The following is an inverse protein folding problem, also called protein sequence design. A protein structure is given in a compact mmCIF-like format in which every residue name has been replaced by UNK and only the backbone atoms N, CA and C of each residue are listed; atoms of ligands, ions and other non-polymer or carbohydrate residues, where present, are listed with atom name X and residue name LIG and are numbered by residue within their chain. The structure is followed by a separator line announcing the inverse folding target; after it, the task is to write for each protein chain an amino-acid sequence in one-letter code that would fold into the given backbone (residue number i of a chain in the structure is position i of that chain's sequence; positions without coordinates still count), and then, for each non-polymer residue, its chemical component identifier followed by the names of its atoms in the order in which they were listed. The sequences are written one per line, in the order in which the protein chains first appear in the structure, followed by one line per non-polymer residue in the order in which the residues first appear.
data_IF_267313605558
#
_entry.id   IF_267313605558
#
_cell.length_a   1.000
_cell.length_b   1.000
_cell.length_c   1.000
_cell.angle_alpha   90.00
_cell.angle_beta   90.00
_cell.angle_gamma   90.00
#
_symmetry.space_group_name_H-M   'P 1'
#
loop_
_entity.id
_entity.type
_entity.pdbx_description
1 polymer ?
#
# COMPACT_ATOMS: atom_id res chain seq x y z
N UNK A 1 -14.54 7.47 8.11
CA UNK A 1 -13.87 6.01 8.79
C UNK A 1 -14.32 5.88 10.38
N UNK A 2 -14.23 4.94 11.11
CA UNK A 2 -14.97 4.81 12.29
C UNK A 2 -14.04 3.77 12.63
N UNK A 3 -13.98 3.81 14.52
CA UNK A 3 -13.37 3.28 15.48
C UNK A 3 -12.35 4.21 16.23
N UNK A 4 -12.29 4.81 15.93
CA UNK A 4 -11.34 6.23 16.85
C UNK A 4 -12.37 6.19 18.30
N UNK A 5 -13.40 5.90 18.60
CA UNK A 5 -13.57 5.50 20.03
C UNK A 5 -12.90 4.26 20.43
N UNK A 6 -12.38 4.88 21.84
CA UNK A 6 -11.48 4.06 22.62
C UNK A 6 -10.26 3.55 21.84
N UNK A 7 -10.06 4.28 20.64
CA UNK A 7 -8.59 3.86 19.99
C UNK A 7 -7.49 3.88 20.80
N UNK A 8 -7.14 4.89 21.57
CA UNK A 8 -5.99 5.38 22.90
C UNK A 8 -5.65 4.30 23.39
N UNK A 9 -6.95 3.69 24.08
CA UNK A 9 -6.85 2.74 25.16
C UNK A 9 -6.90 1.04 24.64
N UNK A 10 -7.26 1.08 23.29
CA UNK A 10 -6.67 -0.42 22.68
C UNK A 10 -5.13 -0.48 22.27
N UNK A 11 -4.59 1.26 21.81
CA UNK A 11 -3.27 1.20 20.91
C UNK A 11 -2.34 0.65 22.63
N UNK A 12 -2.63 1.07 23.68
CA UNK A 12 -2.14 1.24 24.86
C UNK A 12 -1.78 -0.71 25.57
N UNK A 13 -2.57 -1.14 24.67
CA UNK A 13 -2.90 -2.78 25.13
C UNK A 13 -2.41 -3.32 24.18
N UNK A 14 -2.39 -3.09 22.89
CA UNK A 14 -1.81 -3.97 22.27
C UNK A 14 -0.32 -4.00 22.18
N UNK A 15 0.32 -2.26 22.33
CA UNK A 15 1.49 -1.63 22.70
C UNK A 15 2.25 -2.93 24.11
N UNK A 16 1.30 -2.90 25.02
CA UNK A 16 1.60 -3.93 26.11
C UNK A 16 1.82 -5.45 25.68
N UNK A 17 0.86 -5.92 24.45
CA UNK A 17 0.55 -7.19 24.32
C UNK A 17 1.85 -7.67 23.12
N UNK A 18 2.98 -6.44 22.54
CA UNK A 18 3.90 -6.48 21.98
C UNK A 18 4.01 -5.76 20.23
N UNK A 19 2.66 -5.17 20.57
CA UNK A 19 2.62 -4.57 19.02
C UNK A 19 3.74 -3.55 18.79
N UNK A 20 4.31 -2.74 18.08
CA UNK A 20 4.59 -1.48 17.37
C UNK A 20 4.75 -0.99 16.63
N UNK A 21 3.64 -1.04 16.03
CA UNK A 21 3.38 -0.73 14.84
C UNK A 21 1.77 -0.93 14.64
N UNK A 22 0.70 0.05 13.89
CA UNK A 22 -0.21 0.09 13.82
C UNK A 22 -0.51 0.00 12.62
N UNK A 23 -1.90 0.00 11.67
CA UNK A 23 -2.73 0.28 10.60
C UNK A 23 -3.82 0.64 10.47
N UNK A 24 -3.86 1.62 9.29
CA UNK A 24 -5.44 2.26 9.78
C UNK A 24 -5.90 2.36 7.90
N UNK A 25 -6.59 1.97 7.47
CA UNK A 25 -6.86 1.94 5.85
C UNK A 25 -8.46 3.04 5.78
N UNK A 26 -7.70 3.87 4.75
CA UNK A 26 -8.93 4.98 4.26
C UNK A 26 -9.00 4.71 2.81
N UNK A 27 -10.12 4.40 1.96
CA UNK A 27 -10.71 4.54 0.82
C UNK A 27 -11.25 5.44 0.39
N UNK A 28 -10.29 5.74 -0.97
CA UNK A 28 -11.52 6.82 -1.71
C UNK A 28 -11.25 5.81 -3.14
N UNK A 29 -12.07 6.19 -4.12
CA UNK A 29 -12.83 6.17 -5.31
C UNK A 29 -12.07 7.30 -6.78
N UNK A 30 -11.88 7.00 -7.32
CA UNK A 30 -12.04 7.41 -8.78
C UNK A 30 -13.07 7.21 -9.74
N UNK A 31 -13.76 8.36 -9.82
CA UNK A 31 -15.25 8.65 -10.24
C UNK A 31 -15.07 9.83 -11.65
N UNK A 32 -16.35 10.01 -11.81
CA UNK A 32 -17.08 11.25 -12.85
C UNK A 32 -16.86 12.05 -12.03
N UNK A 33 -16.63 12.55 -10.32
CA UNK A 33 -16.40 13.57 -9.82
C UNK A 33 -16.20 13.36 -8.40
N UNK A 34 -15.56 11.93 -8.51
CA UNK A 34 -14.93 11.11 -7.11
C UNK A 34 -13.54 11.83 -7.72
N UNK A 35 -12.77 11.54 -6.39
CA UNK A 35 -13.05 11.87 -5.19
C UNK A 35 -13.30 13.67 -4.95
N UNK A 36 -14.19 13.74 -3.73
CA UNK A 36 -14.92 14.90 -3.78
C UNK A 36 -14.00 15.39 -2.91
N UNK A 37 -13.66 17.02 -2.72
CA UNK A 37 -12.78 17.30 -1.58
C UNK A 37 -13.13 17.06 0.25
N UNK A 38 -14.82 16.82 -0.16
CA UNK A 38 -15.33 16.29 1.26
C UNK A 38 -14.64 15.27 1.32
N UNK A 39 -14.51 13.89 0.45
CA UNK A 39 -13.97 12.83 1.09
C UNK A 39 -12.68 12.90 1.23
N UNK A 40 -11.65 13.48 0.78
CA UNK A 40 -10.40 14.06 0.85
C UNK A 40 -10.28 14.03 2.18
N UNK A 41 -10.51 15.05 2.44
CA UNK A 41 -10.62 16.09 3.97
C UNK A 41 -10.86 14.93 4.94
N UNK A 42 -11.84 14.52 4.84
CA UNK A 42 -12.81 13.70 5.96
C UNK A 42 -11.52 12.17 6.16
N UNK A 43 -11.01 12.12 5.16
CA UNK A 43 -9.44 10.91 4.93
C UNK A 43 -8.63 11.37 5.47
N UNK A 44 -7.89 12.60 5.20
CA UNK A 44 -6.88 12.85 5.39
C UNK A 44 -6.76 13.19 6.72
N UNK A 45 -8.09 13.60 7.72
CA UNK A 45 -8.32 14.28 9.11
C UNK A 45 -8.31 13.19 10.16
N UNK A 46 -9.42 11.81 9.55
CA UNK A 46 -8.94 10.89 10.23
C UNK A 46 -7.78 9.94 10.07
N UNK A 47 -6.80 9.65 9.15
CA UNK A 47 -5.57 9.56 9.46
C UNK A 47 -4.42 10.04 10.21
N UNK A 48 -4.97 11.24 10.39
CA UNK A 48 -3.90 12.37 11.16
C UNK A 48 -4.26 11.51 12.55
N UNK A 49 -5.64 12.11 13.25
CA UNK A 49 -6.10 11.81 14.16
C UNK A 49 -5.70 10.15 14.68
N UNK A 50 -5.62 9.26 13.90
CA UNK A 50 -5.40 7.95 14.10
C UNK A 50 -4.09 8.26 14.37
N UNK A 51 -3.08 8.74 13.52
CA UNK A 51 -1.25 8.98 13.65
C UNK A 51 -1.24 9.53 15.13
N UNK A 52 -1.59 10.46 15.83
CA UNK A 52 -1.18 11.18 16.62
C UNK A 52 -1.56 10.22 17.93
N UNK A 53 -2.91 9.15 18.02
CA UNK A 53 -3.45 8.88 19.30
C UNK A 53 -2.39 7.17 19.02
N UNK A 54 -1.71 6.92 17.71
CA UNK A 54 -0.73 5.71 18.08
C UNK A 54 0.75 6.35 18.13
N UNK A 55 1.12 7.36 17.76
CA UNK A 55 2.16 8.04 18.38
C UNK A 55 2.11 8.60 19.68
N UNK A 56 1.08 8.50 20.36
CA UNK A 56 1.20 8.88 22.16
C UNK A 56 0.98 7.90 22.67
N UNK A 57 0.95 6.75 22.23
CA UNK A 57 0.82 5.26 22.61
C UNK A 57 1.97 3.99 22.24
N UNK A 58 3.36 4.91 21.82
CA UNK A 58 4.32 4.14 21.02
C UNK A 58 4.20 3.26 20.05
N UNK A 59 3.24 3.22 19.15
CA UNK A 59 2.75 2.72 18.33
C UNK A 59 3.25 3.99 16.85
N UNK A 60 3.90 3.20 16.18
CA UNK A 60 4.00 3.15 14.51
C UNK A 60 3.20 3.11 13.54
N UNK A 61 2.76 4.65 13.51
CA UNK A 61 1.26 4.44 11.88
C UNK A 61 1.64 4.25 10.74
N UNK A 62 1.29 3.40 10.24
CA UNK A 62 1.24 2.87 8.41
C UNK A 62 -0.10 3.78 8.47
N UNK A 63 -0.01 4.61 7.57
CA UNK A 63 -0.93 5.64 7.12
C UNK A 63 -1.35 5.03 5.38
N UNK A 64 -2.48 4.92 5.46
CA UNK A 64 -2.96 4.10 4.39
C UNK A 64 -4.24 4.53 3.58
N UNK A 65 -3.57 5.64 2.99
CA UNK A 65 -5.05 6.21 1.91
C UNK A 65 -4.88 5.69 0.81
N UNK A 66 -5.86 4.61 0.67
CA UNK A 66 -5.60 3.78 -0.45
C UNK A 66 -6.85 4.23 -1.50
N UNK A 67 -6.02 4.68 -3.19
CA UNK A 67 -7.48 5.04 -3.93
C UNK A 67 -7.70 3.55 -4.65
N UNK A 68 -8.54 3.12 -4.74
CA UNK A 68 -9.37 2.27 -5.63
C UNK A 68 -8.94 2.27 -7.25
N UNK A 69 -8.62 0.69 -7.50
CA UNK A 69 -8.49 0.86 -9.09
C UNK A 69 -9.31 0.77 -9.78
N UNK A 70 -10.54 0.87 -9.40
CA UNK A 70 -11.85 0.29 -9.85
C UNK A 70 -11.99 1.36 -11.26
N UNK A 71 -12.65 0.90 -12.18
CA UNK A 71 -12.74 2.11 -13.69
C UNK A 71 -12.17 2.20 -14.92
N UNK A 72 -12.39 2.80 -15.79
CA UNK A 72 -11.52 2.97 -17.22
C UNK A 72 -10.85 3.84 -16.93
N UNK A 73 -10.12 4.97 -15.81
CA UNK A 73 -9.42 5.83 -15.75
C UNK A 73 -8.10 5.45 -16.36
N UNK A 74 -7.33 6.48 -17.51
CA UNK A 74 -5.71 5.96 -17.21
C UNK A 74 -5.03 6.80 -15.95
N UNK A 75 -3.66 6.07 -16.38
CA UNK A 75 -2.50 6.55 -15.46
C UNK A 75 -2.30 7.59 -14.90
N UNK A 76 -2.92 8.66 -15.62
CA UNK A 76 -1.96 10.13 -15.22
C UNK A 76 -3.66 10.83 -14.44
N UNK A 77 -4.78 10.03 -14.39
CA UNK A 77 -5.75 10.56 -13.95
C UNK A 77 -5.49 9.62 -12.33
N UNK A 78 -5.11 8.45 -12.40
CA UNK A 78 -4.71 8.19 -10.72
C UNK A 78 -3.20 9.06 -10.47
N UNK A 79 -2.66 9.42 -11.14
CA UNK A 79 -1.46 10.07 -10.95
C UNK A 79 -1.68 11.31 -9.95
N UNK A 80 -2.88 12.34 -10.93
CA UNK A 80 -3.16 13.49 -10.31
C UNK A 80 -3.84 13.11 -9.01
N UNK A 81 -5.08 12.08 -8.80
CA UNK A 81 -5.44 12.11 -7.67
C UNK A 81 -5.01 11.79 -6.76
N UNK A 82 -3.80 10.45 -7.05
CA UNK A 82 -2.95 10.35 -6.03
C UNK A 82 -1.99 11.45 -4.98
N UNK A 83 -1.67 12.46 -6.11
CA UNK A 83 -0.64 13.79 -5.45
C UNK A 83 -2.08 14.45 -4.47
N UNK A 84 -3.14 14.81 -5.04
CA UNK A 84 -4.10 15.62 -4.40
C UNK A 84 -4.40 15.10 -3.26
N UNK A 85 -4.69 13.60 -2.94
CA UNK A 85 -4.91 13.12 -1.64
C UNK A 85 -3.63 13.57 -0.81
N UNK A 86 -2.35 12.62 -1.22
CA UNK A 86 -1.14 12.46 -0.60
C UNK A 86 -1.04 14.05 -0.12
N UNK A 87 -1.28 15.55 -0.98
CA UNK A 87 -0.88 16.93 -0.44
C UNK A 87 -2.02 16.60 0.92
N UNK A 88 -3.15 16.09 0.69
CA UNK A 88 -3.79 16.25 1.60
C UNK A 88 -3.57 15.30 3.44
N UNK A 89 -3.22 14.58 3.07
CA UNK A 89 -2.99 13.95 4.17
C UNK A 89 -1.85 14.41 4.93
N UNK A 90 -0.76 14.68 4.38
CA UNK A 90 0.86 15.39 4.46
C UNK A 90 0.32 16.71 5.91
N UNK A 91 -0.31 17.45 4.84
CA UNK A 91 -1.18 18.89 5.43
C UNK A 91 -2.22 18.31 6.75
N UNK A 92 -2.79 17.21 6.80
CA UNK A 92 -3.68 17.06 8.00
C UNK A 92 -2.48 16.49 9.12
N UNK A 93 -1.46 15.55 8.49
CA UNK A 93 -0.36 14.91 9.23
C UNK A 93 0.48 15.94 10.15
N UNK A 94 0.75 16.57 9.31
CA UNK A 94 1.69 18.30 9.96
C UNK A 94 0.64 19.21 10.82
N UNK A 95 -1.09 19.41 10.62
CA UNK A 95 -1.95 20.24 11.65
C UNK A 95 -1.89 19.39 12.93
N UNK A 96 -2.17 18.00 12.58
CA UNK A 96 -2.30 17.58 14.19
C UNK A 96 -0.67 17.03 15.05
N UNK A 97 0.12 17.94 14.40
CA UNK A 97 1.60 17.76 15.06
C UNK A 97 2.38 16.05 14.87
N UNK A 98 1.86 15.16 13.88
CA UNK A 98 3.18 13.71 13.86
C UNK A 98 3.81 14.08 13.49
N UNK A 99 4.82 13.41 13.81
CA UNK A 99 6.15 13.15 13.86
C UNK A 99 6.12 12.04 13.01
N UNK A 100 6.62 12.56 11.73
CA UNK A 100 6.52 12.16 10.22
C UNK A 100 8.22 11.09 10.23
N UNK A 101 9.37 11.18 11.07
CA UNK A 101 10.40 10.26 10.98
C UNK A 101 9.53 8.81 11.82
N UNK A 102 8.92 9.23 13.05
CA UNK A 102 8.21 8.12 13.04
C UNK A 102 6.54 7.46 12.48
N UNK A 103 6.61 7.88 11.48
CA UNK A 103 5.30 7.08 10.44
C UNK A 103 6.17 6.30 9.31
N UNK A 104 5.15 5.86 8.91
CA UNK A 104 5.24 4.76 7.18
C UNK A 104 3.91 5.23 6.31
N UNK A 105 3.59 5.23 4.96
CA UNK A 105 3.01 5.52 4.20
C UNK A 105 2.77 3.83 3.29
N UNK A 106 1.38 4.03 3.37
CA UNK A 106 1.25 2.72 2.86
C UNK A 106 -0.04 3.20 1.76
N UNK A 107 0.83 3.56 0.38
CA UNK A 107 -0.54 4.29 -0.81
C UNK A 107 -0.68 2.77 -1.74
N UNK A 108 -1.49 2.99 -2.48
CA UNK A 108 -1.54 2.65 -3.72
C UNK A 108 -0.42 2.77 -4.62
N UNK A 109 0.16 1.91 -5.66
CA UNK A 109 0.84 2.17 -7.03
C UNK A 109 -0.42 3.19 -7.43
N UNK A 110 0.88 3.78 -8.29
CA UNK A 110 0.20 4.84 -9.66
C UNK A 110 -0.13 4.06 -10.47
N UNK A 111 -1.56 3.39 -11.06
CA UNK A 111 -1.91 2.42 -12.02
C UNK A 111 -3.22 3.07 -13.03
N UNK A 112 -3.45 2.65 -14.18
CA UNK A 112 -4.29 2.73 -14.66
C UNK A 112 -5.46 2.10 -13.78
N UNK A 113 -7.09 2.30 -14.13
CA UNK A 113 -8.12 1.98 -13.69
C UNK A 113 -8.29 0.41 -14.17
N UNK A 114 -9.27 -0.93 -13.55
CA UNK A 114 -9.08 -1.91 -13.79
C UNK A 114 -10.08 -2.65 -15.53
N UNK A 115 -10.51 -1.48 -15.85
CA UNK A 115 -11.04 -1.46 -17.23
C UNK A 115 -9.99 -1.06 -18.26
N UNK A 116 -9.22 -0.22 -17.89
CA UNK A 116 -8.36 0.75 -18.58
C UNK A 116 -7.04 -0.53 -19.31
N UNK A 117 -6.58 0.00 -20.56
CA UNK A 117 -5.37 -1.42 -21.00
C UNK A 117 -4.21 -0.91 -20.00
N UNK A 118 -3.96 -1.84 -19.61
CA UNK A 118 -2.65 -2.11 -19.33
C UNK A 118 -1.19 -1.72 -19.33
N UNK A 119 -0.54 -0.77 -19.00
CA UNK A 119 0.50 -0.61 -18.87
C UNK A 119 1.88 -1.34 -18.32
N UNK A 120 3.16 -1.01 -18.44
CA UNK A 120 4.01 -1.78 -18.25
C UNK A 120 4.36 -1.51 -16.95
N UNK A 121 5.63 -2.38 -16.10
CA UNK A 121 6.05 -1.85 -14.99
C UNK A 121 6.82 -0.52 -14.70
N UNK A 122 7.93 0.14 -15.82
CA UNK A 122 8.80 1.39 -16.01
C UNK A 122 7.57 2.22 -16.01
N UNK A 123 6.37 1.98 -16.72
CA UNK A 123 5.43 3.54 -16.78
C UNK A 123 4.93 3.50 -15.27
N UNK A 124 4.64 2.58 -14.56
CA UNK A 124 3.92 2.70 -13.61
C UNK A 124 4.83 3.03 -12.46
N UNK A 125 6.44 2.57 -12.75
CA UNK A 125 7.31 3.09 -11.47
C UNK A 125 7.44 4.55 -11.76
N UNK A 126 7.52 5.02 -13.24
CA UNK A 126 7.67 6.64 -13.83
C UNK A 126 6.50 7.73 -12.76
N UNK A 127 5.88 6.91 -12.82
CA UNK A 127 4.09 7.36 -12.47
C UNK A 127 4.26 8.07 -10.86
N UNK A 128 4.66 6.88 -10.59
CA UNK A 128 4.18 6.41 -8.82
C UNK A 128 5.40 7.38 -7.62
N UNK A 129 6.61 7.17 -8.59
CA UNK A 129 7.65 7.62 -7.89
C UNK A 129 7.34 9.46 -8.26
N UNK A 130 7.08 9.74 -9.31
CA UNK A 130 7.01 10.81 -9.44
C UNK A 130 6.14 11.49 -8.52
N UNK A 131 4.82 10.92 -8.15
CA UNK A 131 3.54 11.65 -7.56
C UNK A 131 4.23 11.16 -5.68
N UNK A 132 5.03 10.45 -5.74
CA UNK A 132 5.43 10.62 -4.15
C UNK A 132 6.79 11.77 -4.02
N UNK A 133 7.14 11.99 -4.69
CA UNK A 133 8.32 13.27 -5.00
C UNK A 133 8.04 14.52 -4.60
N UNK A 134 6.79 14.83 -5.82
CA UNK A 134 5.65 15.90 -5.49
C UNK A 134 5.22 16.34 -4.48
N UNK A 135 5.13 15.06 -3.27
CA UNK A 135 4.09 15.16 -2.48
C UNK A 135 4.00 14.61 -0.71
N UNK A 136 5.29 13.81 -0.72
CA UNK A 136 6.29 13.28 0.39
C UNK A 136 6.96 13.99 0.63
N UNK A 137 7.20 14.38 2.73
CA UNK A 137 8.33 14.94 2.66
C UNK A 137 9.27 13.94 3.06
N UNK A 138 10.66 13.93 2.46
CA UNK A 138 11.97 13.33 3.11
C UNK A 138 12.19 12.95 4.40
N UNK A 139 11.32 13.67 5.81
CA UNK A 139 11.46 12.90 6.46
C UNK A 139 10.45 11.72 6.75
N UNK A 140 9.61 11.56 6.12
CA UNK A 140 9.38 9.98 6.27
C UNK A 140 10.22 8.78 6.38
N UNK A 141 10.25 7.69 6.65
CA UNK A 141 11.49 7.00 6.44
C UNK A 141 11.42 5.64 5.52
N UNK A 142 10.00 5.56 5.22
CA UNK A 142 9.47 4.49 4.01
C UNK A 142 7.89 4.47 3.87
N UNK A 143 8.34 4.14 2.57
CA UNK A 143 6.67 3.55 1.86
C UNK A 143 6.68 2.35 1.66
N UNK A 144 5.39 1.75 2.06
CA UNK A 144 5.39 0.18 1.76
C UNK A 144 4.28 0.43 1.43
N UNK A 145 4.12 -0.26 -0.04
CA UNK A 145 2.96 -0.32 -1.17
C UNK A 145 2.01 -1.38 -0.56
N UNK A 146 0.80 -1.11 -0.70
CA UNK A 146 -0.70 -2.36 -1.17
C UNK A 146 -0.19 -3.01 -1.94
N UNK A 147 -0.92 -3.73 -2.48
CA UNK A 147 -0.77 -4.77 -3.89
C UNK A 147 -1.85 -4.60 -4.61
N UNK A 148 -3.22 -3.98 -3.55
CA UNK A 148 -4.40 -3.63 -4.54
C UNK A 148 -4.96 -5.22 -5.43
N UNK A 149 -5.10 -5.11 -6.48
CA UNK A 149 -5.61 -6.14 -7.49
C UNK A 149 -5.10 -6.51 -8.35
N UNK A 150 -3.51 -6.47 -8.14
CA UNK A 150 -2.43 -6.87 -8.49
C UNK A 150 -2.41 -8.48 -8.27
N UNK A 151 -1.76 -8.41 -9.37
CA UNK A 151 -1.05 -10.20 -9.40
C UNK A 151 0.31 -10.59 -8.48
N UNK A 152 0.49 -11.95 -7.65
CA UNK A 152 1.66 -11.68 -7.15
C UNK A 152 2.97 -11.20 -7.66
N UNK A 153 2.89 -11.36 -9.35
CA UNK A 153 4.45 -11.05 -10.35
C UNK A 153 3.72 -9.82 -10.88
N UNK A 154 2.97 -9.08 -11.12
CA UNK A 154 2.63 -7.61 -10.79
C UNK A 154 3.19 -6.85 -10.21
N UNK A 155 3.15 -7.20 -8.78
CA UNK A 155 3.20 -6.31 -7.42
C UNK A 155 4.81 -6.21 -7.42
N UNK A 156 5.30 -7.29 -7.78
CA UNK A 156 6.89 -7.48 -7.51
C UNK A 156 7.33 -7.19 -8.19
N UNK A 157 7.53 -6.98 -10.12
CA UNK A 157 8.02 -6.56 -10.99
C UNK A 157 7.28 -4.66 -11.18
N UNK A 158 6.66 -4.20 -10.56
CA UNK A 158 6.40 -3.04 -10.31
C UNK A 158 7.39 -2.41 -8.96
N UNK A 159 7.61 -3.06 -7.95
CA UNK A 159 7.89 -2.86 -6.25
C UNK A 159 9.59 -2.53 -7.39
N UNK A 160 10.33 -3.76 -8.27
CA UNK A 160 11.37 -3.43 -8.54
C UNK A 160 11.61 -2.58 -9.39
N UNK A 161 10.96 -2.24 -10.73
CA UNK A 161 11.29 -1.23 -11.41
C UNK A 161 10.85 0.35 -10.65
N UNK A 162 10.11 0.23 -9.96
CA UNK A 162 10.51 1.38 -8.89
C UNK A 162 11.96 1.25 -8.36
N UNK A 163 12.07 0.64 -7.91
CA UNK A 163 13.93 0.89 -7.13
C UNK A 163 14.82 1.07 -8.46
N UNK A 164 14.32 0.35 -9.72
CA UNK A 164 15.81 0.32 -10.46
C UNK A 164 15.86 2.06 -11.06
N UNK A 165 14.76 2.61 -10.56
CA UNK A 165 14.61 4.11 -11.30
C UNK A 165 15.73 5.06 -10.74
N UNK A 166 16.99 5.39 -11.47
CA UNK A 166 17.87 6.66 -11.58
C UNK A 166 17.32 7.67 -10.69
N UNK A 167 16.78 7.62 -10.11
CA UNK A 167 16.56 9.01 -9.30
C UNK A 167 16.23 9.22 -7.98
N UNK A 168 16.24 10.91 -7.76
CA UNK A 168 16.37 10.48 -6.12
C UNK A 168 14.87 10.00 -5.54
N UNK A 169 14.97 9.05 -4.53
CA UNK A 169 14.17 8.38 -4.10
C UNK A 169 14.71 8.86 -2.24
N UNK A 170 14.21 9.86 -1.53
CA UNK A 170 15.09 9.84 0.49
C UNK A 170 14.10 8.61 0.92
N UNK A 171 13.49 8.19 0.47
CA UNK A 171 12.34 7.19 1.23
C UNK A 171 12.88 5.59 0.60
N UNK A 172 12.89 5.02 1.65
CA UNK A 172 12.76 3.59 1.36
C UNK A 172 11.44 2.98 0.78
N UNK A 173 11.53 2.36 -0.69
CA UNK A 173 10.33 1.69 -1.51
C UNK A 173 10.07 0.37 -1.20
N UNK A 174 9.10 -0.29 0.04
CA UNK A 174 9.38 -1.26 0.04
C UNK A 174 7.66 -1.97 0.07
N UNK A 175 7.00 -2.98 0.48
CA UNK A 175 5.86 -3.46 0.20
C UNK A 175 5.48 -3.84 2.02
N UNK A 176 3.85 -3.81 1.29
CA UNK A 176 2.71 -4.27 2.64
C UNK A 176 1.74 -5.01 1.89
N UNK A 177 2.34 -6.43 1.68
CA UNK A 177 1.35 -6.84 0.49
C UNK A 177 0.74 -8.06 1.59
N UNK A 178 -0.70 -8.34 1.50
CA UNK A 178 -1.61 -9.32 2.02
C UNK A 178 -1.58 -10.10 0.57
N UNK A 179 -2.80 -10.23 -0.27
CA UNK A 179 -3.04 -10.72 -1.33
C UNK A 179 -1.83 -11.89 -2.24
N UNK A 180 -0.85 -10.59 -2.78
CA UNK A 180 0.07 -10.19 -3.56
C UNK A 180 1.31 -11.38 -2.91
N UNK A 181 0.70 -11.89 -1.24
CA UNK A 181 1.99 -12.70 -0.88
C UNK A 181 1.50 -14.05 -0.50
N UNK A 182 0.30 -13.97 -0.45
CA UNK A 182 -0.04 -15.79 0.14
C UNK A 182 -1.72 -16.04 -0.88
N UNK A 183 -1.58 -16.12 -2.13
CA UNK A 183 -2.54 -15.99 -3.06
C UNK A 183 -2.33 -17.87 -3.35
N UNK A 184 -0.87 -17.55 -3.84
CA UNK A 184 -0.36 -18.92 -3.94
C UNK A 184 -0.10 -20.12 -3.04
N UNK A 185 0.09 -19.28 -1.92
CA UNK A 185 0.47 -19.97 -0.56
C UNK A 185 -1.09 -20.77 -0.48
N UNK A 186 -1.99 -19.83 -0.14
CA UNK A 186 -3.51 -19.98 0.13
C UNK A 186 -3.84 -21.29 -0.83
N UNK A 187 -3.60 -21.38 -2.03
CA UNK A 187 -3.79 -22.03 -2.84
C UNK A 187 -3.38 -23.76 -2.57
N UNK A 188 -2.08 -23.32 -2.77
CA UNK A 188 -1.08 -24.29 -2.31
C UNK A 188 -1.56 -25.55 -1.04
N UNK A 189 -1.53 -24.82 0.05
CA UNK A 189 -1.88 -25.14 0.98
C UNK A 189 -3.68 -26.14 1.17
N UNK A 190 -4.54 -25.04 0.53
CA UNK A 190 -6.03 -25.82 0.67
C UNK A 190 -6.56 -26.13 1.56
N UNK A 191 -6.26 -25.69 2.82
CA UNK A 191 -6.58 -26.15 3.86
C UNK A 191 -5.80 -27.59 4.49
N UNK A 192 -4.95 -28.39 4.05
CA UNK A 192 -4.63 -29.34 3.98
C UNK A 192 -3.39 -29.77 4.99
N UNK A 193 -3.00 -30.17 6.14
CA UNK A 193 -2.18 -30.58 6.99
C UNK A 193 -1.05 -31.39 6.35
N UNK A 194 -1.26 -31.51 5.60
CA UNK A 194 -0.21 -32.26 4.35
C UNK A 194 0.52 -31.36 3.40
N UNK A 195 0.07 -30.84 3.03
CA UNK A 195 0.55 -28.89 2.38
C UNK A 195 1.08 -28.27 2.83
N UNK A 196 1.42 -28.42 4.18
CA UNK A 196 2.04 -27.02 5.02
C UNK A 196 3.55 -26.87 4.78
N UNK A 197 4.59 -28.03 4.28
CA UNK A 197 5.48 -28.25 3.76
C UNK A 197 5.72 -27.16 2.42
N UNK A 198 4.98 -27.44 1.59
CA UNK A 198 4.72 -26.89 0.31
C UNK A 198 4.22 -25.59 -0.18
N UNK A 199 3.20 -25.17 0.75
CA UNK A 199 3.03 -23.73 0.77
C UNK A 199 3.63 -23.20 1.55
N UNK A 200 4.48 -23.28 2.43
CA UNK A 200 5.81 -22.22 2.93
C UNK A 200 6.71 -22.41 2.30
N UNK A 201 6.94 -23.41 1.41
CA UNK A 201 8.21 -23.21 0.24
C UNK A 201 7.62 -21.87 -0.72
N UNK A 202 5.98 -21.91 -1.24
CA UNK A 202 5.85 -21.32 -2.07
C UNK A 202 5.88 -19.85 -1.49
N UNK A 203 5.13 -19.61 0.13
CA UNK A 203 5.27 -18.06 0.83
C UNK A 203 6.62 -17.33 0.97
N UNK A 204 7.41 -18.83 0.86
CA UNK A 204 8.86 -17.81 1.30
C UNK A 204 9.59 -17.59 -0.53
N UNK A 205 8.99 -17.86 -1.18
CA UNK A 205 9.40 -17.94 -2.85
C UNK A 205 9.07 -16.39 -3.54
N UNK A 206 7.51 -16.24 -2.94
CA UNK A 206 7.27 -14.67 -3.00
C UNK A 206 7.63 -13.82 -1.68
N UNK A 207 8.26 -14.25 -0.49
CA UNK A 207 9.35 -13.05 0.42
C UNK A 207 10.53 -13.14 -0.32
N UNK A 208 11.26 -13.73 -0.64
CA UNK A 208 12.24 -13.68 -1.67
C UNK A 208 12.48 -12.49 -2.77
N UNK A 209 11.23 -13.35 -3.86
CA UNK A 209 10.98 -12.27 -4.97
C UNK A 209 10.75 -10.58 -4.20
N UNK A 210 9.97 -10.33 -3.74
CA UNK A 210 9.64 -8.63 -2.87
C UNK A 210 11.13 -8.89 -2.70
N UNK A 211 11.58 -8.82 -1.55
CA UNK A 211 12.88 -8.62 -0.68
C UNK A 211 13.74 -8.65 -2.05
N UNK A 212 13.99 -8.79 -3.14
CA UNK A 212 14.98 -8.41 -4.21
C UNK A 212 14.46 -7.22 -4.98
N UNK A 213 12.96 -7.23 -5.25
CA UNK A 213 12.27 -5.96 -5.64
C UNK A 213 12.79 -4.68 -5.01
N UNK A 214 13.19 -4.98 -3.95
CA UNK A 214 13.04 -3.82 -3.32
C UNK A 214 14.78 -3.03 -3.21
N UNK A 215 15.33 -4.30 -3.80
CA UNK A 215 16.79 -3.67 -4.24
C UNK A 215 16.79 -3.58 -5.58
N UNK A 216 15.68 -3.49 -6.14
CA UNK A 216 16.01 -3.52 -8.12
C UNK A 216 16.28 -4.59 -8.40
N UNK A 217 16.72 -6.00 -7.96
CA UNK A 217 17.10 -6.58 -8.78
C UNK A 217 16.10 -7.94 -9.13
N UNK A 218 14.95 -8.00 -8.69
CA UNK A 218 13.70 -8.70 -9.12
C UNK A 218 13.79 -8.95 -10.98
N UNK A 219 14.03 -9.72 -11.52
CA UNK A 219 14.03 -9.66 -12.82
C UNK A 219 12.86 -10.40 -13.34
N UNK A 220 12.24 -11.73 -12.67
CA UNK A 220 11.15 -12.02 -12.95
C UNK A 220 11.41 -13.57 -13.16
N UNK A 221 10.64 -14.70 -13.07
CA UNK A 221 10.58 -15.88 -13.64
C UNK A 221 10.94 -17.27 -12.57
N UNK A 222 10.23 -16.70 -11.02
CA UNK A 222 10.29 -17.25 -10.29
C UNK A 222 8.75 -17.87 -9.90
N UNK A 223 7.83 -17.54 -10.61
CA UNK A 223 6.58 -17.57 -10.25
C UNK A 223 5.69 -18.77 -11.30
N UNK A 224 4.79 -19.50 -10.66
CA UNK A 224 4.25 -20.17 -11.34
C UNK A 224 2.84 -19.93 -11.88
N UNK A 225 2.22 -20.31 -12.52
CA UNK A 225 0.83 -19.86 -13.20
C UNK A 225 -0.02 -19.27 -12.09
N UNK A 226 -0.21 -19.92 -11.06
CA UNK A 226 -1.06 -19.29 -9.91
C UNK A 226 -0.44 -17.73 -9.69
N UNK A 227 0.75 -17.33 -9.76
CA UNK A 227 1.10 -15.76 -9.21
C UNK A 227 0.99 -15.08 -10.24
N UNK A 228 0.73 -15.53 -11.73
CA UNK A 228 0.38 -14.45 -12.80
C UNK A 228 -1.34 -13.76 -12.35
N UNK A 229 -1.91 -14.66 -11.72
CA UNK A 229 -3.71 -14.32 -12.19
C UNK A 229 -4.02 -13.02 -11.39
N UNK A 230 -4.49 -12.60 -11.85
CA UNK A 230 -5.29 -10.72 -11.41
C UNK A 230 -6.14 -11.19 -10.24
N UNK A 231 -5.97 -10.23 -9.33
CA UNK A 231 -6.14 -10.45 -7.45
C UNK A 231 -7.74 -9.62 -7.40
N UNK A 232 -7.63 -8.71 -8.99
CA UNK A 232 -8.75 -7.66 -8.47
C UNK A 232 -10.33 -8.32 -8.17
N UNK A 233 -10.99 -7.99 -7.60
CA UNK A 233 -12.42 -7.77 -7.34
C UNK A 233 -12.86 -6.57 -7.59
N UNK A 234 -14.04 -6.51 -8.26
CA UNK A 234 -14.71 -5.29 -8.27
C UNK A 234 -15.59 -5.05 -7.09
N UNK A 235 -15.71 -4.30 -6.72
CA UNK A 235 -16.11 -3.47 -5.42
C UNK A 235 -16.01 -4.54 -4.17
N UNK A 236 -14.58 -4.36 -4.06
CA UNK A 236 -14.26 -5.69 -2.74
C UNK A 236 -14.13 -4.48 -1.71
N UNK A 237 -14.91 -4.69 -0.87
CA UNK A 237 -14.71 -4.20 0.78
C UNK A 237 -14.17 -5.35 1.30
N UNK A 238 -12.88 -4.90 2.24
CA UNK A 238 -12.71 -5.50 3.84
C UNK A 238 -13.41 -5.68 4.38
N UNK A 239 -14.00 -6.70 5.02
CA UNK A 239 -14.82 -6.43 6.07
C UNK A 239 -13.77 -7.28 6.89
N UNK A 240 -13.11 -6.38 7.75
CA UNK A 240 -11.98 -7.09 9.31
C UNK A 240 -13.23 -6.47 10.34
#
# INVERSE_FOLDING_TARGET
MQGFDSLGARCAQYYKAGARFAKWRAVLKIGPTEPSELAIQENARGLARYAILCQENGLVPIVEPEILTDGPQGIEKCAAVTEAVLAAVYKALNDHHVLLEGTLLKPNMVTPGSDAPKVTPEVIAEHTVTALRRTVPAAVPGIVFLSGGQSEEEATLNLSSMNKLDVLRPWTLSFSFGRALQQTTLKTWGGKPENVAVAQAAFLARCKGNSEATLGKYEGGGSGGLASESLHVKGYNHTL
#
